data_IF_047179273879
#
_entry.id   IF_047179273879
#
_cell.length_a   1.000
_cell.length_b   1.000
_cell.length_c   1.000
_cell.angle_alpha   90.00
_cell.angle_beta   90.00
_cell.angle_gamma   90.00
#
_symmetry.space_group_name_H-M   'P 1'
#
loop_
_entity.id
_entity.type
_entity.pdbx_description
1 polymer ?
#
# COMPACT_ATOMS: atom_id res chain seq x y z
N UNK A 1 -17.97 18.53 -22.99
CA UNK A 1 -18.94 17.24 -22.03
C UNK A 1 -17.53 17.24 -21.32
N UNK A 2 -17.72 16.38 -19.44
CA UNK A 2 -17.69 16.60 -18.72
C UNK A 2 -16.78 14.81 -18.95
N UNK A 3 -15.17 14.59 -19.36
CA UNK A 3 -14.94 13.05 -19.20
C UNK A 3 -15.01 12.38 -18.09
N UNK A 4 -15.31 11.41 -18.13
CA UNK A 4 -15.44 10.38 -17.12
C UNK A 4 -14.71 10.55 -15.43
N UNK A 5 -14.85 10.89 -14.57
CA UNK A 5 -14.89 11.29 -13.68
C UNK A 5 -13.63 9.63 -12.89
N UNK A 6 -12.30 9.96 -12.75
CA UNK A 6 -11.36 8.69 -12.28
C UNK A 6 -11.85 8.62 -10.78
N UNK A 7 -11.93 7.46 -10.35
CA UNK A 7 -12.82 7.39 -8.97
C UNK A 7 -11.59 6.44 -8.79
N UNK A 8 -11.38 6.50 -7.37
CA UNK A 8 -9.78 5.61 -6.81
C UNK A 8 -10.65 5.42 -5.13
N UNK A 9 -10.37 3.93 -5.04
CA UNK A 9 -10.74 3.79 -3.48
C UNK A 9 -9.44 3.37 -2.97
N UNK A 10 -9.25 3.81 -1.78
CA UNK A 10 -7.82 3.79 -1.12
C UNK A 10 -8.34 3.27 0.49
N UNK A 11 -7.95 1.95 1.11
CA UNK A 11 -7.96 1.26 1.91
C UNK A 11 -6.89 2.05 3.05
N UNK A 12 -6.71 2.25 4.26
CA UNK A 12 -6.44 3.09 5.02
C UNK A 12 -5.62 4.51 4.74
N UNK A 13 -6.35 4.75 3.78
CA UNK A 13 -6.07 6.66 3.41
C UNK A 13 -5.92 7.46 4.48
N UNK A 14 -5.92 7.51 5.48
CA UNK A 14 -6.65 8.07 6.94
C UNK A 14 -4.76 8.89 7.69
N UNK A 15 -3.74 7.98 7.39
CA UNK A 15 -2.43 8.32 7.96
C UNK A 15 -1.50 7.41 7.31
N UNK A 16 -0.30 7.95 7.15
CA UNK A 16 1.20 8.02 6.47
C UNK A 16 0.81 8.05 5.10
N UNK A 17 1.42 6.81 4.38
CA UNK A 17 1.50 6.20 2.70
C UNK A 17 0.13 7.44 1.91
N UNK A 18 -0.80 6.60 2.55
CA UNK A 18 -2.37 6.40 2.54
C UNK A 18 -2.86 8.02 2.19
N UNK A 19 -2.18 8.12 3.20
CA UNK A 19 -2.70 9.73 3.81
C UNK A 19 -2.37 10.39 2.67
N UNK A 20 -0.67 10.60 2.59
CA UNK A 20 -0.20 11.14 1.41
C UNK A 20 -0.51 10.91 -0.12
N UNK A 21 -1.22 10.09 -0.13
CA UNK A 21 -1.54 9.21 -1.70
C UNK A 21 -3.01 10.47 -1.89
N UNK A 22 -3.68 10.05 -0.97
CA UNK A 22 -5.19 10.64 -0.75
C UNK A 22 -4.41 12.28 -1.28
N UNK A 23 -4.11 12.86 -0.59
CA UNK A 23 -3.66 14.19 -0.93
C UNK A 23 -3.19 14.40 -2.54
N UNK A 24 -2.57 14.07 -3.04
CA UNK A 24 -1.59 14.04 -4.35
C UNK A 24 -2.70 13.30 -5.08
N UNK A 25 -3.91 12.40 -4.92
CA UNK A 25 -4.68 12.27 -5.96
C UNK A 25 -5.67 13.29 -5.67
N UNK A 26 -6.30 14.06 -4.58
CA UNK A 26 -7.02 15.12 -4.45
C UNK A 26 -7.34 16.08 -5.48
N UNK A 27 -5.61 16.47 -5.37
CA UNK A 27 -5.21 17.62 -6.39
C UNK A 27 -5.69 17.18 -8.39
N UNK A 28 -6.17 16.21 -8.62
CA UNK A 28 -6.21 15.83 -9.59
C UNK A 28 -7.80 15.38 -10.68
N UNK A 29 -8.65 15.92 -9.60
CA UNK A 29 -10.17 16.56 -10.13
C UNK A 29 -10.72 14.71 -10.37
N UNK A 30 -10.08 14.10 -9.02
CA UNK A 30 -10.33 12.27 -9.07
C UNK A 30 -11.85 12.79 -8.01
N UNK A 31 -12.42 11.43 -7.65
CA UNK A 31 -13.34 11.15 -6.89
C UNK A 31 -12.45 10.45 -5.83
N UNK A 32 -12.14 10.12 -4.75
CA UNK A 32 -11.33 9.88 -3.99
C UNK A 32 -12.32 9.08 -2.36
N UNK A 33 -12.40 7.70 -2.34
CA UNK A 33 -13.30 6.71 -1.35
C UNK A 33 -12.29 6.49 -0.56
N UNK A 34 -12.08 6.43 1.01
CA UNK A 34 -11.13 6.04 1.98
C UNK A 34 -11.91 5.67 3.08
N UNK A 35 -11.15 4.18 2.76
CA UNK A 35 -11.76 3.08 3.74
C UNK A 35 -11.07 3.20 4.81
N UNK A 36 -11.09 3.83 6.17
CA UNK A 36 -10.16 3.79 7.22
C UNK A 36 -11.18 3.80 8.19
N UNK A 37 -10.64 3.48 9.58
CA UNK A 37 -11.44 3.08 10.92
C UNK A 37 -11.66 4.78 11.26
N UNK A 38 -10.83 5.51 10.91
CA UNK A 38 -11.04 7.49 11.65
C UNK A 38 -10.90 8.06 10.39
N UNK A 39 -11.05 9.34 10.44
CA UNK A 39 -10.73 10.57 9.51
C UNK A 39 -9.86 11.31 9.94
N UNK A 40 -9.59 11.33 11.12
CA UNK A 40 -8.19 12.23 11.55
C UNK A 40 -7.70 13.36 10.70
N UNK A 41 -7.02 13.01 9.78
CA UNK A 41 -6.09 14.06 9.14
C UNK A 41 -6.55 14.16 7.21
N UNK A 42 -7.71 13.52 7.47
CA UNK A 42 -8.19 13.28 5.95
C UNK A 42 -8.52 15.03 5.78
N UNK A 43 -8.23 15.22 4.35
CA UNK A 43 -9.29 16.23 3.72
C UNK A 43 -10.48 16.18 3.07
N UNK A 44 -11.19 16.29 4.36
CA UNK A 44 -12.86 15.75 3.62
C UNK A 44 -13.70 16.95 2.81
N UNK A 45 -12.43 18.05 1.93
CA UNK A 45 -13.08 19.07 1.49
C UNK A 45 -13.01 18.46 0.05
N UNK A 46 -14.21 18.56 -0.90
CA UNK A 46 -13.69 18.01 -1.77
C UNK A 46 -14.09 16.69 -2.71
N UNK A 47 -12.96 16.12 -3.50
CA UNK A 47 -13.43 15.04 -3.85
C UNK A 47 -13.54 13.49 -3.00
N UNK A 48 -13.01 13.94 -1.86
CA UNK A 48 -12.46 12.93 -0.64
C UNK A 48 -13.63 12.45 0.28
N UNK A 49 -14.29 11.40 0.23
CA UNK A 49 -15.58 10.72 1.04
C UNK A 49 -14.73 9.23 1.81
N UNK A 50 -15.34 10.02 3.25
CA UNK A 50 -14.20 9.07 4.23
C UNK A 50 -15.51 7.86 4.27
N UNK A 51 -15.45 6.18 4.81
CA UNK A 51 -16.64 5.25 4.54
C UNK A 51 -15.75 4.67 5.99
N UNK A 52 -16.17 4.81 7.10
CA UNK A 52 -15.60 3.99 8.57
C UNK A 52 -15.82 1.99 8.07
N UNK A 53 -14.14 2.02 8.04
CA UNK A 53 -14.22 0.71 7.95
C UNK A 53 -12.99 0.16 8.91
N UNK A 54 -13.39 -0.97 9.39
CA UNK A 54 -11.90 -2.49 9.64
C UNK A 54 -12.10 -3.44 9.09
N UNK A 55 -10.68 -3.47 8.15
CA UNK A 55 -10.81 -4.23 7.14
C UNK A 55 -10.17 -5.44 7.81
N UNK A 56 -10.12 -5.70 8.77
CA UNK A 56 -10.01 -6.68 9.57
C UNK A 56 -11.33 -7.11 10.50
N UNK A 57 -12.01 -6.20 10.83
CA UNK A 57 -13.24 -6.55 11.53
C UNK A 57 -13.91 -7.91 11.06
N UNK A 58 -14.98 -8.31 11.87
CA UNK A 58 -15.93 -8.97 11.71
C UNK A 58 -17.05 -8.67 10.80
N UNK A 59 -17.53 -7.33 10.53
CA UNK A 59 -18.25 -6.79 9.94
C UNK A 59 -17.93 -6.60 8.38
N UNK A 60 -19.12 -6.91 7.65
CA UNK A 60 -19.18 -7.23 6.16
C UNK A 60 -18.20 -5.91 5.77
N UNK A 61 -17.29 -5.65 4.41
CA UNK A 61 -16.71 -4.68 4.19
C UNK A 61 -18.12 -3.53 3.29
N UNK A 62 -17.90 -2.29 3.89
CA UNK A 62 -19.12 -1.49 2.40
C UNK A 62 -19.00 -1.74 1.86
N UNK A 63 -20.15 -1.04 0.84
CA UNK A 63 -20.10 -0.87 -0.64
C UNK A 63 -19.02 -0.30 -1.57
N UNK A 64 -17.78 -0.85 -2.50
CA UNK A 64 -17.43 0.47 -3.11
C UNK A 64 -18.39 0.51 -3.69
N UNK A 65 -17.40 2.29 -4.68
CA UNK A 65 -17.75 2.87 -5.59
C UNK A 65 -18.49 2.00 -6.75
N UNK A 66 -19.03 2.51 -7.99
CA UNK A 66 -20.20 1.62 -9.14
C UNK A 66 -18.84 1.41 -9.69
N UNK A 67 -17.65 2.14 -9.55
CA UNK A 67 -16.63 2.46 -11.04
C UNK A 67 -15.60 2.45 -10.62
N UNK A 68 -14.51 1.70 -10.17
CA UNK A 68 -13.01 2.11 -9.66
C UNK A 68 -12.19 1.66 -10.68
N UNK A 69 -10.70 3.27 -10.96
CA UNK A 69 -10.38 2.82 -12.04
C UNK A 69 -8.73 2.26 -11.06
N UNK A 70 -8.95 2.83 -10.26
CA UNK A 70 -7.38 2.72 -8.66
C UNK A 70 -7.74 2.03 -7.40
N UNK A 71 -7.60 0.97 -7.21
CA UNK A 71 -7.63 0.65 -5.73
C UNK A 71 -5.92 0.28 -5.24
N UNK A 72 -5.84 1.12 -3.78
CA UNK A 72 -4.90 0.60 -3.32
C UNK A 72 -5.10 0.41 -1.71
N UNK A 73 -4.28 -0.87 -1.53
CA UNK A 73 -4.60 -1.45 0.24
C UNK A 73 -2.79 -0.74 0.69
N UNK A 74 -3.17 0.27 1.31
CA UNK A 74 -1.97 0.75 2.43
C UNK A 74 -2.01 0.07 4.13
N UNK A 75 -2.96 -1.04 4.60
CA UNK A 75 -3.13 -1.45 5.65
C UNK A 75 -1.64 -2.52 6.26
N UNK A 76 -0.99 -2.27 7.42
CA UNK A 76 -0.48 -3.04 7.27
C UNK A 76 0.36 -2.98 8.75
N UNK A 77 1.04 -3.96 9.46
CA UNK A 77 1.64 -4.30 10.46
C UNK A 77 3.33 -4.18 10.17
N UNK A 78 4.37 -3.51 11.30
CA UNK A 78 5.36 -3.93 12.08
C UNK A 78 5.35 -4.78 13.06
N UNK A 79 5.91 -6.13 12.93
CA UNK A 79 6.41 -6.39 14.04
C UNK A 79 7.71 -6.85 14.40
N UNK A 80 8.40 -6.22 14.88
CA UNK A 80 10.20 -6.73 15.03
C UNK A 80 10.39 -7.67 16.27
N UNK A 81 10.19 -8.70 16.19
CA UNK A 81 11.04 -9.38 17.05
C UNK A 81 12.00 -10.39 16.84
N UNK A 82 13.13 -10.86 17.39
CA UNK A 82 13.35 -12.15 17.32
C UNK A 82 12.30 -13.65 16.90
N UNK A 83 12.63 -14.18 15.84
CA UNK A 83 11.95 -15.59 15.94
C UNK A 83 11.61 -16.35 17.23
N UNK A 84 12.46 -16.71 17.88
CA UNK A 84 12.37 -17.16 19.31
C UNK A 84 11.26 -16.37 20.24
N UNK A 85 10.92 -15.23 20.04
CA UNK A 85 10.24 -14.09 20.76
C UNK A 85 8.57 -14.30 20.23
N UNK A 86 8.66 -14.37 18.97
CA UNK A 86 7.16 -14.14 18.52
C UNK A 86 6.38 -15.60 18.29
N UNK A 87 5.53 -14.86 19.18
CA UNK A 87 4.30 -16.09 18.83
C UNK A 87 3.39 -16.34 17.86
N UNK A 88 2.90 -17.45 17.94
CA UNK A 88 1.87 -17.83 16.49
C UNK A 88 0.96 -16.81 16.44
N UNK A 89 0.15 -16.43 17.82
CA UNK A 89 -0.66 -15.08 18.13
C UNK A 89 0.20 -14.09 17.00
N UNK A 90 1.60 -13.38 16.82
CA UNK A 90 2.13 -12.29 16.06
C UNK A 90 1.77 -12.76 15.15
N UNK A 91 2.07 -13.93 14.17
CA UNK A 91 1.80 -14.66 12.78
C UNK A 91 0.64 -14.36 12.40
N UNK A 92 -0.37 -14.58 12.97
CA UNK A 92 -1.80 -14.75 12.80
C UNK A 92 -2.38 -13.12 12.47
N UNK A 93 -1.76 -12.42 13.41
CA UNK A 93 -2.31 -10.78 13.28
C UNK A 93 -1.56 -10.44 12.34
N UNK A 94 -0.02 -10.47 12.13
CA UNK A 94 0.57 -10.18 11.04
C UNK A 94 0.16 -10.25 9.77
N UNK A 95 -0.62 -12.02 9.14
CA UNK A 95 -1.31 -12.19 8.12
C UNK A 95 -2.81 -11.97 8.19
N UNK A 96 -3.69 -11.77 9.03
CA UNK A 96 -4.93 -10.98 8.72
C UNK A 96 -4.56 -9.77 8.42
N UNK A 97 -3.96 -8.98 8.95
CA UNK A 97 -3.95 -7.50 8.87
C UNK A 97 -3.04 -7.25 7.08
N UNK A 98 -2.46 -8.32 6.99
CA UNK A 98 -1.54 -7.52 5.76
C UNK A 98 -1.82 -8.60 4.34
N UNK A 99 -2.45 -9.81 4.95
CA UNK A 99 -3.14 -10.69 3.75
C UNK A 99 -4.44 -10.47 3.27
N UNK A 100 -5.03 -11.18 4.49
CA UNK A 100 -6.62 -11.43 4.56
C UNK A 100 -7.07 -10.59 4.80
N UNK A 101 -7.04 -9.37 5.22
CA UNK A 101 -7.68 -7.73 4.73
C UNK A 101 -7.36 -7.37 2.97
N UNK A 102 -6.42 -7.42 2.86
CA UNK A 102 -5.83 -7.46 1.31
C UNK A 102 -6.74 -8.27 0.63
N UNK A 103 -7.26 -9.79 1.05
CA UNK A 103 -8.17 -10.59 0.06
C UNK A 103 -9.39 -9.70 0.40
N UNK A 104 -9.95 -9.23 1.38
CA UNK A 104 -11.13 -8.79 1.33
C UNK A 104 -11.70 -7.74 0.63
N UNK A 105 -10.69 -6.83 1.01
CA UNK A 105 -10.36 -5.75 0.09
C UNK A 105 -10.60 -6.05 -1.46
N UNK A 106 -9.75 -6.61 -2.46
CA UNK A 106 -9.68 -6.78 -3.33
C UNK A 106 -11.00 -7.67 -3.84
N UNK A 107 -11.80 -8.63 -2.84
CA UNK A 107 -12.76 -9.09 -3.51
C UNK A 107 -13.72 -8.29 -3.27
N UNK A 108 -13.85 -7.14 -2.64
CA UNK A 108 -15.09 -5.97 -2.32
C UNK A 108 -14.62 -5.41 -3.97
N UNK A 109 -13.48 -5.00 -4.41
CA UNK A 109 -13.27 -4.22 -5.26
C UNK A 109 -13.71 -4.76 -7.21
N UNK A 110 -13.09 -6.06 -6.88
CA UNK A 110 -12.91 -6.84 -8.21
C UNK A 110 -14.27 -6.70 -9.45
N UNK A 111 -15.30 -6.79 -8.88
CA UNK A 111 -16.34 -6.83 -9.43
C UNK A 111 -16.68 -5.07 -9.99
N UNK A 112 -15.70 -4.02 -9.53
CA UNK A 112 -16.63 -2.68 -9.48
C UNK A 112 -14.79 -2.00 -10.61
N UNK A 113 -13.44 -2.63 -10.57
CA UNK A 113 -12.25 -2.55 -11.00
C UNK A 113 -12.67 -2.65 -12.57
N UNK A 114 -12.91 -1.14 -13.45
CA UNK A 114 -13.33 -1.03 -14.93
C UNK A 114 -12.13 0.01 -15.21
N UNK A 115 -11.75 -0.75 -16.02
CA UNK A 115 -10.70 0.55 -17.18
C UNK A 115 -11.45 1.88 -17.65
N UNK A 116 -11.21 2.89 -18.35
CA UNK A 116 -10.97 3.83 -18.65
C UNK A 116 -10.30 4.60 -20.29
N UNK A 117 -11.24 4.43 -21.49
CA UNK A 117 -10.86 5.23 -22.41
C UNK A 117 -9.46 4.14 -22.96
N UNK A 118 -9.94 3.00 -22.93
CA UNK A 118 -9.09 2.08 -23.39
C UNK A 118 -7.97 1.44 -22.16
N UNK A 119 -7.89 2.46 -21.28
CA UNK A 119 -6.87 1.72 -20.17
C UNK A 119 -7.36 0.85 -18.78
N UNK A 120 -6.62 -0.11 -18.85
CA UNK A 120 -6.80 -1.23 -17.93
C UNK A 120 -6.77 -0.32 -16.00
N UNK A 121 -7.84 -1.00 -15.43
CA UNK A 121 -8.00 -0.51 -14.01
C UNK A 121 -6.71 -0.90 -13.55
N UNK A 122 -5.98 -0.39 -12.02
CA UNK A 122 -4.89 -0.55 -11.67
C UNK A 122 -4.92 -0.62 -10.05
N UNK A 123 -4.34 -1.77 -9.41
CA UNK A 123 -4.22 -1.93 -7.84
C UNK A 123 -2.99 -1.87 -7.65
N UNK A 124 -2.90 -1.49 -6.41
CA UNK A 124 -1.28 -1.43 -5.57
C UNK A 124 -1.34 -1.82 -4.19
N UNK A 125 -0.45 -3.04 -3.60
CA UNK A 125 -0.67 -3.16 -2.86
C UNK A 125 0.98 -3.03 -2.36
N UNK A 126 0.96 -2.87 -1.23
CA UNK A 126 2.50 -2.74 -0.30
C UNK A 126 3.14 -4.20 0.10
N UNK A 127 4.24 -4.69 -0.19
CA UNK A 127 5.10 -5.39 0.47
C UNK A 127 6.16 -5.26 0.96
N UNK A 128 7.35 -5.34 1.06
CA UNK A 128 8.41 -5.08 2.00
C UNK A 128 9.97 -5.58 1.52
N UNK A 129 10.72 -4.81 1.71
CA UNK A 129 12.30 -5.32 0.87
C UNK A 129 12.55 -6.68 2.13
N UNK A 130 12.04 -6.74 2.85
CA UNK A 130 12.72 -7.86 3.74
C UNK A 130 11.99 -9.25 3.43
N UNK A 131 11.46 -9.41 1.94
CA UNK A 131 10.88 -10.38 1.69
C UNK A 131 11.82 -10.79 1.14
N UNK A 132 12.84 -10.05 -0.34
CA UNK A 132 13.31 -10.33 -1.11
C UNK A 132 14.78 -10.35 -0.46
N UNK A 133 14.87 -10.00 0.49
CA UNK A 133 16.43 -9.38 1.35
C UNK A 133 16.37 -10.49 2.24
N UNK A 134 16.04 -10.86 3.33
CA UNK A 134 16.23 -11.87 4.55
C UNK A 134 16.63 -11.01 5.47
N UNK A 135 15.80 -10.19 6.19
CA UNK A 135 16.21 -9.20 7.54
C UNK A 135 15.94 -9.72 8.43
N UNK A 136 16.81 -9.76 9.48
CA UNK A 136 16.58 -10.52 10.77
C UNK A 136 15.44 -9.44 11.94
N UNK A 137 14.92 -10.42 12.43
CA UNK A 137 13.71 -9.43 13.47
C UNK A 137 12.30 -9.42 12.19
N UNK A 138 12.43 -9.91 11.18
CA UNK A 138 10.91 -9.67 10.24
C UNK A 138 10.15 -10.94 10.48
N UNK A 139 10.65 -11.94 10.13
CA UNK A 139 10.45 -13.18 10.22
C UNK A 139 8.61 -13.24 9.93
N UNK A 140 7.50 -12.87 11.14
CA UNK A 140 6.30 -12.67 10.56
C UNK A 140 5.72 -11.79 9.78
N UNK A 141 6.11 -10.48 9.59
CA UNK A 141 6.03 -9.81 8.94
C UNK A 141 6.41 -9.78 7.33
N UNK A 142 7.12 -10.96 6.91
CA UNK A 142 8.21 -11.05 5.82
C UNK A 142 7.10 -12.17 5.38
N UNK A 143 6.55 -13.36 5.92
CA UNK A 143 5.74 -14.61 5.54
C UNK A 143 4.77 -13.33 5.30
N UNK A 144 3.77 -12.92 5.93
CA UNK A 144 2.64 -12.35 5.12
C UNK A 144 2.50 -11.67 3.86
N UNK A 145 3.99 -11.05 3.98
CA UNK A 145 3.84 -10.20 2.77
C UNK A 145 4.51 -10.78 1.59
N UNK A 146 5.27 -11.73 1.59
CA UNK A 146 5.53 -12.99 0.93
C UNK A 146 4.58 -13.42 0.35
N UNK A 147 3.67 -13.75 0.98
CA UNK A 147 2.39 -14.17 0.52
C UNK A 147 1.41 -12.97 -0.09
N UNK A 148 1.50 -12.23 0.21
CA UNK A 148 0.37 -10.39 -0.48
C UNK A 148 1.75 -10.14 -1.99
N UNK A 149 2.73 -10.49 -2.59
CA UNK A 149 3.60 -11.02 -3.50
C UNK A 149 2.95 -11.48 -4.18
N UNK A 150 2.71 -13.34 -3.75
CA UNK A 150 2.09 -14.43 -4.42
C UNK A 150 0.81 -14.26 -4.77
N UNK A 151 -0.04 -13.79 -4.35
CA UNK A 151 -1.12 -13.40 -4.33
C UNK A 151 -1.94 -12.29 -5.55
N UNK A 152 -0.40 -11.17 -5.29
CA UNK A 152 -0.52 -10.46 -6.47
C UNK A 152 -0.35 -10.52 -8.06
N UNK A 153 1.06 -11.11 -8.17
CA UNK A 153 1.46 -12.32 -9.35
C UNK A 153 0.29 -13.22 -9.86
N UNK A 154 -0.32 -13.61 -8.82
CA UNK A 154 -1.68 -14.74 -9.55
C UNK A 154 -2.77 -14.09 -9.93
N UNK A 155 -3.16 -12.67 -9.48
CA UNK A 155 -4.33 -11.76 -9.78
C UNK A 155 -3.89 -11.55 -11.04
N UNK A 156 -2.51 -10.80 -10.84
CA UNK A 156 -1.57 -10.19 -12.32
C UNK A 156 -2.28 -11.07 -13.70
N UNK A 157 -2.11 -12.63 -13.46
CA UNK A 157 -1.89 -13.51 -14.73
C UNK A 157 -3.96 -13.57 -15.11
N UNK A 158 -4.38 -13.44 -13.82
CA UNK A 158 -6.08 -13.83 -14.10
C UNK A 158 -6.64 -12.61 -14.62
N UNK A 159 -6.61 -11.70 -14.14
CA UNK A 159 -7.06 -10.04 -14.00
C UNK A 159 -6.98 -9.54 -15.55
N UNK A 160 -5.35 -9.88 -16.00
CA UNK A 160 -5.13 -9.17 -17.30
C UNK A 160 -6.37 -9.56 -18.53
N UNK A 161 -6.39 -8.58 -18.82
CA UNK A 161 -5.16 -7.53 -19.77
C UNK A 161 -6.69 -6.24 -19.23
N UNK A 162 -7.54 -6.70 -17.87
CA UNK A 162 -8.33 -5.94 -17.63
C UNK A 162 -8.35 -4.62 -16.57
N UNK A 163 -7.04 -5.36 -15.83
CA UNK A 163 -6.51 -4.82 -14.40
C UNK A 163 -5.36 -4.81 -14.54
N UNK A 164 -4.17 -3.95 -14.19
CA UNK A 164 -2.79 -4.35 -13.90
C UNK A 164 -2.92 -4.16 -12.60
N UNK A 165 -2.25 -4.62 -11.46
CA UNK A 165 -1.65 -5.07 -9.99
C UNK A 165 -0.39 -5.13 -9.80
N UNK A 166 -0.08 -4.35 -9.28
CA UNK A 166 1.77 -4.50 -8.95
C UNK A 166 1.32 -3.74 -6.88
N UNK A 167 3.11 -4.43 -6.95
CA UNK A 167 3.18 -4.38 -5.61
C UNK A 167 4.48 -3.34 -4.81
N UNK A 168 4.40 -2.49 -4.47
CA UNK A 168 5.68 -1.50 -3.72
C UNK A 168 6.14 -2.76 -2.61
N UNK A 169 7.16 -2.33 -2.22
CA UNK A 169 8.17 -2.84 -1.66
C UNK A 169 9.56 -2.12 -0.38
N UNK A 170 8.91 -1.24 0.08
CA UNK A 170 9.28 -0.35 1.21
C UNK A 170 10.35 -0.79 1.99
N UNK A 171 11.30 0.00 2.10
CA UNK A 171 12.42 -0.24 3.25
C UNK A 171 11.69 0.76 4.50
N UNK A 172 12.30 1.78 5.16
CA UNK A 172 11.83 1.93 6.40
C UNK A 172 11.44 3.37 5.79
N UNK A 173 9.92 3.78 5.89
CA UNK A 173 9.39 5.06 5.60
C UNK A 173 8.80 5.46 6.73
N UNK A 174 9.43 6.58 6.80
CA UNK A 174 8.68 7.36 7.83
C UNK A 174 7.24 7.98 8.04
N UNK A 175 6.76 7.31 9.06
CA UNK A 175 5.14 7.30 9.03
C UNK A 175 5.09 6.84 10.70
N UNK A 176 3.67 7.37 11.17
CA UNK A 176 3.33 6.72 12.12
C UNK A 176 3.50 5.21 12.75
N UNK A 177 3.17 4.24 12.20
CA UNK A 177 3.74 2.90 12.34
C UNK A 177 4.93 2.92 12.49
N UNK A 178 6.07 3.61 12.22
CA UNK A 178 7.42 3.25 12.49
C UNK A 178 8.07 4.49 13.31
N UNK A 179 7.04 5.33 14.02
CA UNK A 179 7.28 6.28 14.71
C UNK A 179 8.63 6.47 15.96
N UNK A 180 8.09 5.12 16.86
CA UNK A 180 9.57 4.56 17.50
C UNK A 180 10.78 4.15 17.01
N UNK A 181 11.16 4.06 15.70
CA UNK A 181 12.21 3.94 15.43
C UNK A 181 13.04 4.98 15.04
N UNK A 182 12.44 5.76 14.98
CA UNK A 182 12.72 7.69 14.39
C UNK A 182 12.60 8.61 15.42
N UNK A 183 12.08 8.32 16.65
CA UNK A 183 12.00 8.81 17.52
C UNK A 183 12.90 9.87 17.83
N UNK A 184 14.07 9.89 18.03
CA UNK A 184 15.21 10.78 18.18
C UNK A 184 16.30 11.07 16.95
N UNK A 185 16.82 12.20 16.76
CA UNK A 185 17.62 12.63 15.41
C UNK A 185 18.47 11.67 15.56
N UNK A 186 18.92 11.11 16.39
CA UNK A 186 20.55 9.89 16.31
C UNK A 186 19.68 8.51 16.16
N UNK A 187 18.76 8.18 16.46
CA UNK A 187 17.83 7.20 15.35
C UNK A 187 17.88 7.72 13.65
N UNK A 188 17.24 8.41 13.74
CA UNK A 188 16.99 9.09 12.02
C UNK A 188 18.51 8.68 11.84
N UNK A 189 19.65 9.45 12.02
CA UNK A 189 20.89 9.18 11.71
C UNK A 189 21.25 8.15 11.22
N UNK A 190 21.20 7.33 12.34
CA UNK A 190 21.94 5.95 12.24
C UNK A 190 21.20 5.20 11.62
N UNK A 191 19.84 5.26 11.44
CA UNK A 191 18.59 4.26 9.64
C UNK A 191 19.11 5.15 8.86
N UNK A 192 19.27 6.58 8.47
CA UNK A 192 19.62 7.04 7.07
C UNK A 192 20.79 6.93 6.78
N UNK A 193 22.19 6.51 7.75
CA UNK A 193 23.46 5.96 6.81
C UNK A 193 23.20 4.67 6.50
N UNK A 194 22.38 3.59 6.42
CA UNK A 194 22.22 2.29 6.29
C UNK A 194 21.81 2.45 4.60
N UNK A 195 21.13 3.45 4.32
CA UNK A 195 21.01 3.95 2.58
C UNK A 195 21.88 4.58 1.90
N UNK A 196 21.98 3.67 0.67
CA UNK A 196 22.96 4.06 -0.20
C UNK A 196 22.77 6.01 -0.69
N UNK A 197 21.43 6.14 -0.69
CA UNK A 197 21.13 7.44 -0.82
C UNK A 197 21.17 8.46 0.58
N UNK A 198 21.46 7.76 1.51
CA UNK A 198 22.08 8.37 2.97
C UNK A 198 20.43 9.01 3.87
N UNK A 199 19.58 8.88 3.41
CA UNK A 199 17.93 9.23 3.92
C UNK A 199 17.04 7.97 4.29
N UNK A 200 16.30 8.06 5.07
CA UNK A 200 14.90 7.56 5.64
C UNK A 200 14.01 7.66 4.27
N UNK A 201 13.19 7.17 3.79
CA UNK A 201 12.27 7.30 3.04
C UNK A 201 10.83 8.08 3.37
N UNK A 202 10.24 9.16 2.55
CA UNK A 202 8.99 9.32 3.14
C UNK A 202 8.08 9.16 2.48
N UNK A 203 7.06 9.54 3.48
CA UNK A 203 5.85 9.38 2.90
C UNK A 203 5.17 9.99 1.66
N UNK A 204 5.88 10.78 0.57
CA UNK A 204 5.81 11.39 -0.50
C UNK A 204 6.79 10.48 -1.28
N UNK A 205 7.69 9.84 -1.01
CA UNK A 205 8.59 8.87 -2.15
C UNK A 205 7.38 7.73 -2.38
N UNK A 206 6.72 7.00 -1.39
CA UNK A 206 6.14 5.86 -1.51
C UNK A 206 4.63 6.06 -2.44
N UNK A 207 4.55 7.81 -1.53
CA UNK A 207 2.92 8.15 -2.67
C UNK A 207 2.86 8.21 -4.09
N UNK A 208 4.04 9.03 -4.08
CA UNK A 208 4.62 9.13 -5.65
C UNK A 208 4.30 7.77 -6.42
N UNK A 209 5.49 6.98 -6.30
CA UNK A 209 5.26 5.56 -6.91
C UNK A 209 3.91 4.80 -6.91
N UNK A 210 3.09 5.01 -5.64
CA UNK A 210 1.93 4.60 -5.98
C UNK A 210 0.66 5.13 -6.92
N UNK A 211 0.95 6.88 -7.12
CA UNK A 211 0.54 7.35 -7.89
C UNK A 211 1.06 7.14 -9.63
N UNK A 212 2.04 6.79 -9.67
CA UNK A 212 2.49 6.59 -10.88
C UNK A 212 1.92 4.87 -11.68
N UNK A 213 2.15 4.25 -10.52
CA UNK A 213 1.41 2.79 -10.81
C UNK A 213 -0.48 2.58 -10.97
N UNK A 214 -1.16 3.77 -10.50
CA UNK A 214 -2.00 4.16 -10.76
C UNK A 214 -2.44 4.71 -11.87
N UNK A 215 -1.22 6.02 -12.63
CA UNK A 215 -1.57 6.10 -13.86
C UNK A 215 -1.73 5.62 -15.28
N UNK A 216 -2.25 5.79 -16.25
CA UNK A 216 -1.77 5.23 -17.77
C UNK A 216 0.05 4.95 -18.15
N UNK A 217 0.54 6.00 -17.43
CA UNK A 217 1.74 5.78 -18.04
C UNK A 217 2.90 5.04 -17.23
N UNK A 218 2.05 3.84 -16.37
CA UNK A 218 2.21 2.49 -16.01
C UNK A 218 1.63 1.29 -16.89
N UNK A 219 1.17 1.50 -17.80
CA UNK A 219 0.30 0.82 -18.94
C UNK A 219 1.30 -0.34 -19.08
N UNK A 220 2.41 -0.47 -19.22
CA UNK A 220 3.23 -1.73 -19.30
C UNK A 220 3.57 -2.44 -18.31
N UNK A 221 2.99 -2.31 -17.34
CA UNK A 221 3.25 -2.70 -15.99
C UNK A 221 3.08 -3.42 -15.02
N UNK A 222 2.50 -4.36 -14.75
CA UNK A 222 1.54 -5.53 -14.04
C UNK A 222 2.84 -6.58 -13.58
N UNK A 223 2.21 -7.02 -12.34
CA UNK A 223 2.58 -8.50 -11.93
C UNK A 223 4.29 -8.43 -10.98
N UNK A 224 4.17 -6.77 -11.57
CA UNK A 224 5.82 -6.29 -10.53
C UNK A 224 5.68 -5.94 -9.10
N UNK A 225 6.71 -6.41 -8.30
CA UNK A 225 7.08 -5.96 -7.23
C UNK A 225 8.45 -4.85 -7.20
N UNK A 226 7.82 -3.70 -7.30
CA UNK A 226 9.18 -2.67 -7.11
C UNK A 226 9.39 -2.02 -6.01
N UNK A 227 11.06 -2.37 -5.71
CA UNK A 227 11.62 -1.69 -4.15
C UNK A 227 12.10 -0.16 -4.33
N UNK A 228 11.57 -0.27 -3.12
CA UNK A 228 11.60 1.60 -2.78
C UNK A 228 12.82 1.90 -2.16
N UNK A 229 13.76 2.15 -1.53
CA UNK A 229 14.66 1.67 -0.71
C UNK A 229 15.60 2.12 -0.17
N UNK A 230 16.34 3.30 -1.26
CA UNK A 230 17.04 4.24 -1.50
C UNK A 230 18.58 3.58 -1.94
N UNK A 231 18.25 2.39 -3.03
CA UNK A 231 19.03 1.40 -3.18
C UNK A 231 19.73 0.34 -2.20
N UNK A 232 19.11 0.43 -0.97
CA UNK A 232 19.39 -0.59 -0.02
C UNK A 232 19.50 -1.96 -0.18
N UNK A 233 18.86 -3.02 -1.34
CA UNK A 233 18.68 -3.92 -1.76
C UNK A 233 19.44 -4.25 -3.23
N UNK A 234 20.22 -3.22 -3.91
CA UNK A 234 20.67 -3.55 -5.60
C UNK A 234 21.95 -2.71 -5.36
N UNK A 235 22.18 -1.86 -4.03
CA UNK A 235 23.67 -0.62 -4.38
C UNK A 235 24.20 -0.99 -3.26
N UNK A 236 25.99 -1.32 -3.73
CA UNK A 236 26.86 -1.36 -2.82
C UNK A 236 27.60 -0.06 -3.23
N UNK A 237 27.97 0.49 -1.69
CA UNK A 237 28.83 1.54 -1.39
C UNK A 237 29.45 1.12 -0.45
#
# INVERSE_FOLDING_TARGET
MIGPVTTYLVAGGSRGIGLELVRMLAGSAARIDVWSRSADALPIEGPVRHVPCDVTGPDPLPDPPESIQGAVYCPGTVNLKSFRALSEDDFRRDWEVNLLGAVRFLKACQPRLKGVDGEPASVVLFSTVAVAQGMPMHSSVAAAKGAVEGLMRSLAAEWAPKVRINAIAPALVDTPLVERMLSTPEKREAMAARYPLKRVGTTSDAAALARFLLSPESGWITGQVLGLDGGMSTVRV
#
